data_IF_043642490257
#
_entry.id   IF_043642490257
#
_cell.length_a   1.000
_cell.length_b   1.000
_cell.length_c   1.000
_cell.angle_alpha   90.00
_cell.angle_beta   90.00
_cell.angle_gamma   90.00
#
_symmetry.space_group_name_H-M   'P 1'
#
loop_
_entity.id
_entity.type
_entity.pdbx_description
1 polymer ?
#
# COMPACT_ATOMS: atom_id res chain seq x y z
N UNK A 1 -22.96 11.34 -0.04
CA UNK A 1 -23.41 10.60 -0.76
C UNK A 1 -24.52 9.25 -0.08
N UNK A 2 -25.75 8.77 -0.78
CA UNK A 2 -26.48 7.96 -0.36
C UNK A 2 -26.33 6.36 -1.11
N UNK A 3 -25.54 6.19 -1.86
CA UNK A 3 -24.81 5.18 -2.70
C UNK A 3 -23.36 5.25 -3.55
N UNK A 4 -22.63 4.61 -3.47
CA UNK A 4 -21.12 4.67 -4.29
C UNK A 4 -21.80 4.72 -5.61
N UNK A 5 -22.73 4.76 -6.22
CA UNK A 5 -23.33 5.40 -7.86
C UNK A 5 -23.36 6.59 -7.78
N UNK A 6 -23.95 6.99 -6.20
CA UNK A 6 -23.87 8.74 -6.32
C UNK A 6 -22.95 8.98 -6.10
N UNK A 7 -21.71 8.70 -5.39
CA UNK A 7 -20.40 9.36 -5.11
C UNK A 7 -19.83 9.57 -6.72
N UNK A 8 -19.91 8.45 -7.52
CA UNK A 8 -19.63 8.14 -8.87
C UNK A 8 -20.06 9.11 -9.85
N UNK A 9 -21.15 8.72 -9.75
CA UNK A 9 -21.84 9.95 -10.55
C UNK A 9 -21.31 11.81 -10.63
N UNK A 10 -21.12 12.26 -9.03
CA UNK A 10 -20.59 13.24 -8.38
C UNK A 10 -19.30 13.75 -9.01
N UNK A 11 -18.59 12.45 -9.37
CA UNK A 11 -17.06 12.65 -9.56
C UNK A 11 -16.91 13.13 -11.27
N UNK A 12 -17.97 12.06 -11.97
CA UNK A 12 -18.17 12.09 -13.24
C UNK A 12 -19.05 13.42 -13.88
N UNK A 13 -19.58 14.20 -12.82
CA UNK A 13 -20.15 15.51 -12.84
C UNK A 13 -19.51 16.78 -12.80
N UNK A 14 -18.64 16.57 -11.59
CA UNK A 14 -17.69 17.39 -11.54
C UNK A 14 -16.20 17.41 -12.68
N UNK A 15 -16.10 16.54 -13.03
CA UNK A 15 -15.59 16.60 -13.82
C UNK A 15 -15.55 17.44 -15.47
N UNK A 16 -16.68 17.56 -15.51
CA UNK A 16 -17.73 18.16 -16.83
C UNK A 16 -17.70 19.81 -16.20
N UNK A 17 -16.69 20.40 -15.50
CA UNK A 17 -16.94 21.83 -15.01
C UNK A 17 -15.92 22.35 -15.23
N UNK A 18 -15.00 21.71 -15.58
CA UNK A 18 -13.36 21.84 -16.18
C UNK A 18 -13.08 21.00 -17.22
N UNK A 19 -12.06 21.77 -17.58
CA UNK A 19 -10.72 21.19 -18.93
C UNK A 19 -9.26 20.29 -18.47
N UNK A 20 -9.34 20.84 -17.13
CA UNK A 20 -8.72 19.77 -16.72
C UNK A 20 -8.82 18.57 -16.43
N UNK A 21 -8.27 17.96 -16.23
CA UNK A 21 -7.96 16.34 -15.61
C UNK A 21 -8.47 16.82 -14.30
N UNK A 22 -9.42 15.43 -14.03
CA UNK A 22 -10.03 15.30 -12.51
C UNK A 22 -9.04 14.05 -11.76
N UNK A 23 -8.03 14.50 -11.06
CA UNK A 23 -7.97 12.86 -10.42
C UNK A 23 -8.72 12.49 -9.27
N UNK A 24 -9.10 11.51 -9.50
CA UNK A 24 -9.56 10.91 -8.48
C UNK A 24 -9.26 9.08 -8.23
N UNK A 25 -8.91 9.68 -6.62
CA UNK A 25 -8.28 8.19 -6.41
C UNK A 25 -8.92 7.87 -4.73
N UNK A 26 -9.03 6.42 -5.13
CA UNK A 26 -9.57 5.71 -4.56
C UNK A 26 -8.81 4.53 -3.65
N UNK A 27 -8.51 5.11 -2.42
CA UNK A 27 -7.26 4.63 -1.67
C UNK A 27 -7.82 3.24 -0.93
N UNK A 28 -7.16 2.46 -0.89
CA UNK A 28 -7.59 0.86 0.17
C UNK A 28 -8.88 0.96 -0.28
N UNK A 29 -8.88 0.42 -1.81
CA UNK A 29 -10.43 -0.30 -2.85
C UNK A 29 -10.60 -1.28 -2.13
N UNK A 30 -9.54 -2.19 -1.72
CA UNK A 30 -9.90 -3.68 -1.11
C UNK A 30 -10.69 -3.82 -0.09
N UNK A 31 -10.71 -2.88 1.33
CA UNK A 31 -11.40 -2.52 2.15
C UNK A 31 -13.12 -2.59 1.93
N UNK A 32 -12.97 -1.18 0.96
CA UNK A 32 -14.25 -0.88 0.56
C UNK A 32 -15.12 -1.94 -0.14
N UNK A 33 -14.24 -2.76 -1.35
CA UNK A 33 -15.29 -3.73 -1.95
C UNK A 33 -15.72 -4.76 -0.64
N UNK A 34 -14.53 -5.47 0.58
CA UNK A 34 -14.78 -6.32 1.25
C UNK A 34 -16.13 -6.06 1.65
N UNK A 35 -16.63 -4.80 2.20
CA UNK A 35 -17.82 -4.39 3.05
C UNK A 35 -18.67 -4.11 2.19
N UNK A 36 -18.57 -4.08 0.82
CA UNK A 36 -19.77 -3.83 -0.18
C UNK A 36 -19.48 -4.60 -1.82
N UNK A 37 -19.69 -5.67 -1.67
CA UNK A 37 -19.02 -6.78 -2.34
C UNK A 37 -19.34 -6.23 -3.96
N UNK A 38 -20.48 -5.29 -4.10
CA UNK A 38 -21.03 -5.19 -5.37
C UNK A 38 -20.65 -3.88 -5.89
N UNK A 39 -19.48 -3.22 -5.11
CA UNK A 39 -18.85 -2.01 -5.48
C UNK A 39 -18.07 -2.13 -6.48
N UNK A 40 -17.26 -3.41 -7.06
CA UNK A 40 -16.37 -3.64 -8.14
C UNK A 40 -17.02 -3.71 -9.04
N UNK A 41 -18.54 -4.18 -9.34
CA UNK A 41 -19.56 -4.08 -10.48
C UNK A 41 -19.97 -2.52 -10.23
N UNK A 42 -20.45 -1.69 -9.54
CA UNK A 42 -20.92 -0.73 -9.58
C UNK A 42 -19.68 0.49 -10.05
N UNK A 43 -18.85 0.28 -9.66
CA UNK A 43 -17.96 1.29 -10.41
C UNK A 43 -17.58 0.60 -11.76
N UNK A 44 -17.42 -1.03 -11.94
CA UNK A 44 -17.50 -0.65 -13.58
C UNK A 44 -18.30 -0.33 -14.19
N UNK A 45 -19.72 0.06 -13.78
CA UNK A 45 -20.83 0.88 -14.78
C UNK A 45 -20.49 1.95 -14.65
N UNK A 46 -19.84 2.73 -13.49
CA UNK A 46 -19.62 4.00 -13.81
C UNK A 46 -18.63 4.50 -15.08
N UNK A 47 -17.41 3.27 -15.00
CA UNK A 47 -16.39 3.81 -15.52
C UNK A 47 -16.98 3.06 -17.43
N UNK A 48 -17.45 2.70 -17.44
CA UNK A 48 -18.18 2.39 -18.63
C UNK A 48 -19.41 3.23 -19.54
N UNK A 49 -19.62 3.75 -18.16
CA UNK A 49 -21.28 4.99 -18.73
C UNK A 49 -20.78 6.28 -18.15
N UNK A 50 -20.43 6.51 -17.40
CA UNK A 50 -20.35 7.92 -16.89
C UNK A 50 -19.33 8.56 -17.10
N UNK A 51 -18.11 7.63 -16.37
CA UNK A 51 -16.28 7.73 -17.12
C UNK A 51 -16.22 8.53 -18.27
N UNK A 52 -16.45 7.48 -19.14
CA UNK A 52 -16.38 7.75 -20.44
C UNK A 52 -16.64 9.11 -21.52
N UNK A 53 -15.92 9.48 -21.91
CA UNK A 53 -15.76 10.62 -22.63
C UNK A 53 -15.69 11.94 -21.28
N UNK A 54 -15.15 11.69 -20.15
CA UNK A 54 -15.27 12.39 -19.36
C UNK A 54 -13.49 12.81 -19.14
N UNK A 55 -12.97 13.99 -18.40
CA UNK A 55 -11.51 13.93 -17.85
C UNK A 55 -11.22 13.53 -16.99
N UNK A 56 -11.78 13.08 -16.22
CA UNK A 56 -11.33 11.89 -14.83
C UNK A 56 -10.35 10.82 -14.79
N UNK A 57 -9.17 11.31 -14.45
CA UNK A 57 -8.16 9.85 -14.36
C UNK A 57 -8.01 9.23 -13.17
N UNK A 58 -8.48 8.25 -12.96
CA UNK A 58 -8.89 7.39 -11.94
C UNK A 58 -7.69 6.63 -11.54
N UNK A 59 -7.02 6.50 -9.99
CA UNK A 59 -6.33 5.61 -9.10
C UNK A 59 -6.92 4.46 -8.64
N UNK A 60 -6.94 3.16 -8.36
CA UNK A 60 -7.14 2.31 -7.26
C UNK A 60 -6.09 1.96 -6.46
N UNK A 61 -5.83 2.34 -5.54
CA UNK A 61 -4.65 1.90 -4.56
C UNK A 61 -5.44 0.93 -3.46
N UNK A 62 -4.65 -0.28 -3.02
CA UNK A 62 -4.60 -0.85 -2.03
C UNK A 62 -3.63 -2.03 -1.43
N UNK A 63 -2.83 -2.05 -0.20
CA UNK A 63 -1.75 -2.77 0.72
C UNK A 63 -2.61 -4.09 0.15
N UNK A 64 -3.62 -5.06 0.20
CA UNK A 64 -3.76 -6.27 -0.40
C UNK A 64 -3.45 -6.53 -1.83
N UNK A 65 -2.26 -7.26 -1.75
CA UNK A 65 -1.71 -7.46 -3.13
C UNK A 65 -2.65 -8.79 -3.65
N UNK A 66 -2.97 -9.93 -2.65
CA UNK A 66 -4.03 -11.14 -3.14
C UNK A 66 -5.08 -10.44 -3.67
N UNK A 67 -5.55 -9.73 -3.15
CA UNK A 67 -7.29 -9.25 -3.17
C UNK A 67 -7.19 -8.30 -4.66
N UNK A 68 -6.39 -7.53 -5.00
CA UNK A 68 -6.16 -6.84 -6.24
C UNK A 68 -5.76 -7.29 -6.79
N UNK A 69 -4.53 -8.07 -6.76
CA UNK A 69 -4.56 -9.25 -7.94
C UNK A 69 -5.80 -10.06 -7.78
N UNK A 70 -6.68 -10.82 -7.66
CA UNK A 70 -7.72 -11.93 -7.47
C UNK A 70 -9.35 -11.33 -8.22
N UNK A 71 -9.50 -10.38 -7.27
CA UNK A 71 -10.59 -9.64 -7.47
C UNK A 71 -10.80 -8.10 -7.84
N UNK A 72 -9.30 -7.68 -8.05
CA UNK A 72 -9.59 -6.19 -8.99
C UNK A 72 -8.84 -6.56 -10.93
N UNK A 73 -7.30 -7.48 -10.63
CA UNK A 73 -6.96 -7.42 -11.72
C UNK A 73 -7.27 -9.03 -12.71
N UNK A 74 -7.89 -9.87 -11.86
CA UNK A 74 -8.07 -10.64 -12.04
C UNK A 74 -9.26 -11.10 -13.14
N UNK A 75 -9.12 -11.55 -14.29
CA UNK A 75 -9.73 -12.07 -15.66
C UNK A 75 -11.83 -12.61 -15.38
N UNK A 76 -12.07 -13.04 -13.94
CA UNK A 76 -13.13 -12.73 -13.06
C UNK A 76 -13.69 -11.65 -12.72
N UNK A 77 -12.69 -10.49 -12.69
CA UNK A 77 -13.23 -9.57 -11.93
C UNK A 77 -13.91 -8.70 -13.06
N UNK A 78 -15.56 -7.80 -12.43
CA UNK A 78 -15.72 -6.40 -13.30
C UNK A 78 -14.77 -5.23 -14.06
N UNK A 79 -13.67 -5.55 -13.35
CA UNK A 79 -12.60 -4.28 -13.44
C UNK A 79 -11.67 -4.99 -14.34
N UNK A 80 -12.21 -6.05 -14.85
CA UNK A 80 -10.46 -6.61 -16.00
C UNK A 80 -10.64 -6.01 -17.28
N UNK A 81 -9.69 -5.56 -17.63
CA UNK A 81 -9.57 -4.55 -18.72
C UNK A 81 -10.06 -3.61 -19.12
N UNK A 82 -10.34 -2.86 -17.99
CA UNK A 82 -10.45 -1.17 -17.76
C UNK A 82 -8.83 -0.52 -17.13
N UNK A 83 -8.54 -0.88 -17.26
CA UNK A 83 -6.93 -0.44 -16.26
C UNK A 83 -6.53 -0.29 -17.90
N UNK A 84 -5.43 0.72 -17.73
CA UNK A 84 -4.56 1.58 -18.86
C UNK A 84 -3.00 0.88 -18.52
N UNK A 85 -3.33 1.11 -17.10
CA UNK A 85 -1.51 0.88 -16.37
C UNK A 85 -1.65 0.11 -15.05
N UNK A 86 -0.95 -0.59 -14.61
CA UNK A 86 -0.41 -1.33 -13.15
C UNK A 86 0.67 -0.74 -12.32
N UNK A 87 0.73 -0.28 -11.42
CA UNK A 87 2.34 -0.31 -10.80
C UNK A 87 2.35 -1.28 -9.40
N UNK A 88 3.00 -1.94 -9.57
CA UNK A 88 3.68 -2.43 -8.05
C UNK A 88 4.42 -2.02 -7.38
N UNK A 89 4.09 -1.10 -6.38
CA UNK A 89 5.72 -0.53 -5.37
C UNK A 89 6.37 -1.55 -4.75
N UNK A 90 7.60 -1.74 -4.92
CA UNK A 90 8.56 -2.57 -4.27
C UNK A 90 9.22 -1.34 -3.15
N UNK A 91 9.35 -2.07 -2.44
CA UNK A 91 10.61 -1.59 -1.08
C UNK A 91 11.99 -0.98 -2.53
N UNK A 92 12.25 -0.09 -1.37
CA UNK A 92 13.86 0.32 -1.88
C UNK A 92 14.47 -0.67 -2.45
N UNK A 93 15.09 -0.22 -3.07
CA UNK A 93 16.56 -1.14 -3.19
C UNK A 93 17.75 -0.66 -2.82
N UNK A 94 18.69 -1.00 -2.45
CA UNK A 94 19.53 -0.05 -1.54
C UNK A 94 20.01 1.32 -1.77
N UNK A 95 20.46 1.37 -2.95
CA UNK A 95 20.80 2.86 -3.38
C UNK A 95 19.74 3.81 -3.05
N UNK A 96 18.47 2.97 -3.36
CA UNK A 96 17.77 4.84 -3.04
C UNK A 96 17.17 4.49 -1.25
N UNK A 97 17.26 3.49 -0.84
CA UNK A 97 17.28 3.10 0.85
C UNK A 97 18.61 3.98 1.13
N UNK A 98 19.86 4.03 0.70
CA UNK A 98 20.52 4.62 1.33
C UNK A 98 20.25 6.43 0.63
N UNK A 99 20.00 6.74 0.33
CA UNK A 99 19.36 8.40 -0.03
C UNK A 99 18.31 8.39 1.62
N UNK A 100 17.81 7.81 1.55
CA UNK A 100 16.91 7.81 2.67
C UNK A 100 17.34 8.28 4.19
N UNK A 101 18.80 7.75 4.52
CA UNK A 101 20.07 8.04 5.53
C UNK A 101 21.37 9.09 5.04
N UNK A 102 20.85 10.16 4.80
CA UNK A 102 22.17 11.06 3.81
C UNK A 102 23.18 10.75 4.44
N UNK A 103 23.16 11.37 5.89
CA UNK A 103 24.54 11.35 7.38
C UNK A 103 25.42 10.14 7.07
N UNK A 104 25.06 8.88 6.75
CA UNK A 104 25.54 7.59 7.25
C UNK A 104 26.75 7.53 5.71
N UNK A 105 27.80 6.63 6.55
CA UNK A 105 28.53 6.19 5.40
C UNK A 105 28.31 5.34 4.69
N UNK A 106 29.34 4.68 3.78
CA UNK A 106 28.64 3.61 2.78
C UNK A 106 28.75 2.07 3.67
N UNK A 107 29.54 2.14 5.13
CA UNK A 107 28.89 0.93 5.91
C UNK A 107 27.87 1.00 6.80
N UNK A 108 27.67 2.09 6.97
CA UNK A 108 26.31 2.41 8.04
C UNK A 108 25.47 2.18 7.18
N UNK A 109 25.16 2.40 5.69
CA UNK A 109 24.18 2.14 4.57
C UNK A 109 24.32 1.04 4.33
N UNK A 110 24.93 -0.55 4.37
CA UNK A 110 24.84 -1.64 3.94
C UNK A 110 23.87 -1.89 5.53
N UNK A 111 24.76 -1.93 6.73
CA UNK A 111 24.22 -2.05 7.93
C UNK A 111 22.65 -1.83 8.26
N UNK A 112 22.12 -0.69 8.02
CA UNK A 112 20.58 -0.08 7.90
C UNK A 112 19.80 -0.75 6.54
N UNK A 113 20.29 -1.26 5.78
CA UNK A 113 19.92 -1.64 4.77
C UNK A 113 20.03 -2.76 5.02
N UNK A 114 20.79 -4.16 5.60
CA UNK A 114 20.43 -5.35 6.32
C UNK A 114 19.59 -5.34 7.29
N UNK A 115 19.35 -4.88 7.81
CA UNK A 115 18.39 -4.19 9.70
C UNK A 115 17.14 -4.03 9.09
N UNK A 116 17.07 -2.91 8.26
CA UNK A 116 15.83 -2.16 8.25
C UNK A 116 15.02 -2.93 6.84
N UNK A 117 15.74 -3.11 5.71
CA UNK A 117 15.35 -3.24 4.54
C UNK A 117 15.04 -1.96 3.69
N UNK A 118 14.09 -2.18 2.61
CA UNK A 118 14.04 -0.76 1.60
C UNK A 118 12.47 -0.34 2.64
N UNK A 119 11.89 -0.61 3.25
CA UNK A 119 10.57 0.12 3.60
C UNK A 119 10.98 1.51 4.08
N UNK A 120 10.47 2.62 3.41
CA UNK A 120 10.23 4.01 3.25
C UNK A 120 9.71 4.22 5.00
N UNK A 121 8.25 3.56 4.84
CA UNK A 121 8.34 4.10 6.59
C UNK A 121 9.40 3.00 7.82
N UNK A 122 10.18 1.90 7.76
CA UNK A 122 10.88 1.76 8.72
C UNK A 122 12.73 2.65 8.73
N UNK A 123 12.92 3.12 7.20
CA UNK A 123 14.08 3.58 7.02
C UNK A 123 13.84 5.16 8.28
N UNK A 124 12.58 6.14 7.70
CA UNK A 124 12.41 7.11 8.44
C UNK A 124 12.36 7.06 9.66
N UNK A 125 12.29 5.96 10.34
CA UNK A 125 12.05 6.08 11.81
C UNK A 125 13.31 5.72 12.35
N UNK A 126 14.96 6.30 11.46
CA UNK A 126 16.32 6.23 12.15
C UNK A 126 16.40 7.26 12.09
N UNK A 127 17.13 7.42 13.56
CA UNK A 127 17.86 8.86 13.79
C UNK A 127 19.07 8.85 13.72
N UNK A 128 19.18 9.72 12.44
CA UNK A 128 21.00 9.72 12.18
C UNK A 128 21.65 10.22 13.08
N UNK A 129 21.06 11.05 14.20
CA UNK A 129 22.22 11.97 15.21
C UNK A 129 22.62 10.44 16.23
N UNK A 130 22.08 8.80 16.21
CA UNK A 130 21.74 8.07 17.03
C UNK A 130 22.95 7.09 16.05
N UNK A 131 23.82 6.40 17.09
CA UNK A 131 24.95 5.28 16.35
C UNK A 131 23.82 3.85 15.89
N UNK A 132 24.19 3.45 14.61
CA UNK A 132 23.15 1.93 14.29
C UNK A 132 22.63 0.88 15.47
N UNK A 133 23.86 0.81 16.50
CA UNK A 133 23.27 0.25 17.41
C UNK A 133 22.05 0.63 18.37
N UNK A 134 22.29 1.90 18.64
CA UNK A 134 21.26 2.52 19.47
C UNK A 134 19.95 2.31 19.05
N UNK A 135 20.16 2.81 17.86
CA UNK A 135 18.72 2.75 16.39
C UNK A 135 18.09 1.44 16.38
N UNK A 136 19.20 0.66 16.22
CA UNK A 136 18.49 -0.75 16.32
C UNK A 136 18.39 -1.55 17.65
N UNK A 137 18.77 -1.22 19.02
CA UNK A 137 18.61 -1.27 20.44
C UNK A 137 16.78 -0.89 20.55
N UNK A 138 16.81 0.88 20.31
CA UNK A 138 15.57 1.28 20.36
C UNK A 138 14.82 0.67 19.24
N UNK A 139 14.76 0.58 18.12
CA UNK A 139 13.27 0.47 17.44
C UNK A 139 13.02 -0.69 17.91
N UNK A 140 13.93 -2.45 17.70
CA UNK A 140 13.46 -3.44 17.47
C UNK A 140 13.26 -3.62 18.92
N UNK A 141 13.91 -3.85 19.77
CA UNK A 141 14.45 -4.24 21.03
C UNK A 141 13.69 -3.86 22.64
N UNK A 142 13.54 -2.76 22.09
CA UNK A 142 12.89 -1.56 23.26
C UNK A 142 11.76 -1.91 23.12
N UNK A 143 11.03 -2.21 24.12
CA UNK A 143 9.24 -2.57 24.24
C UNK A 143 8.13 -1.35 23.71
N UNK A 144 8.64 -0.21 23.84
CA UNK A 144 7.98 1.26 23.54
C UNK A 144 8.72 1.10 21.79
N UNK A 145 9.54 0.73 21.41
CA UNK A 145 10.44 1.15 19.83
C UNK A 145 9.31 0.42 19.03
N UNK A 146 9.20 1.26 17.80
CA UNK A 146 8.12 1.35 16.88
C UNK A 146 8.13 -0.44 15.84
N UNK A 147 9.12 -1.05 15.94
CA UNK A 147 9.61 -2.22 15.39
C UNK A 147 9.63 -3.19 16.12
N UNK A 148 9.17 -2.91 17.48
CA UNK A 148 8.91 -4.00 18.17
C UNK A 148 8.41 -5.30 18.29
N UNK A 149 6.70 -5.12 18.02
CA UNK A 149 5.18 -6.06 17.82
C UNK A 149 5.66 -6.04 16.19
N UNK A 150 6.11 -5.03 15.40
CA UNK A 150 5.52 -5.05 13.94
C UNK A 150 5.43 -6.49 13.05
N UNK A 151 6.75 -7.40 13.33
CA UNK A 151 6.16 -9.09 13.05
C UNK A 151 5.22 -9.28 13.41
N UNK A 152 4.72 -9.44 13.97
CA UNK A 152 3.65 -10.32 14.78
C UNK A 152 2.61 -9.14 13.96
N UNK A 153 2.18 -8.10 13.90
CA UNK A 153 1.09 -6.95 13.57
C UNK A 153 0.96 -7.12 11.77
N UNK A 154 2.44 -7.10 11.09
CA UNK A 154 2.09 -7.93 9.97
C UNK A 154 2.06 -9.18 9.83
N UNK A 155 2.13 -9.85 10.58
CA UNK A 155 1.80 -11.43 10.57
C UNK A 155 -0.19 -11.72 10.45
N UNK A 156 -0.75 -11.01 11.63
CA UNK A 156 -1.58 -10.38 11.83
C UNK A 156 -2.49 -10.07 10.50
N UNK A 157 -2.09 -9.29 9.89
CA UNK A 157 -2.86 -8.23 8.77
C UNK A 157 -2.82 -9.11 7.31
N UNK A 158 -1.76 -10.12 7.11
CA UNK A 158 -1.49 -10.71 5.99
C UNK A 158 -2.06 -12.07 6.11
N UNK A 159 -1.82 -12.20 7.42
CA UNK A 159 -2.27 -14.04 7.32
C UNK A 159 -3.87 -14.41 8.06
N UNK A 160 -4.35 -16.05 7.77
CA UNK A 160 -5.26 -16.29 8.43
C UNK A 160 -4.91 -16.91 9.74
N UNK A 161 -3.72 -17.44 9.60
CA UNK A 161 -3.23 -18.24 11.33
C UNK A 161 -1.94 -17.82 11.59
N UNK A 162 -2.12 -15.85 12.37
CA UNK A 162 -0.26 -16.03 12.52
C UNK A 162 0.10 -16.65 13.57
N UNK A 163 -0.67 -17.13 14.38
CA UNK A 163 -0.05 -18.14 15.05
C UNK A 163 0.89 -19.43 14.80
N UNK A 164 0.03 -19.74 13.71
CA UNK A 164 1.11 -21.15 13.17
C UNK A 164 2.22 -20.48 12.70
N UNK A 165 2.37 -19.43 11.81
CA UNK A 165 3.66 -18.86 10.96
C UNK A 165 4.15 -17.95 12.67
N UNK A 166 4.18 -17.39 13.03
CA UNK A 166 4.53 -16.96 14.33
C UNK A 166 5.51 -18.31 14.91
N UNK A 167 4.82 -19.52 15.29
CA UNK A 167 5.54 -20.86 15.95
C UNK A 167 6.91 -21.15 14.95
N UNK A 168 6.52 -21.36 13.78
CA UNK A 168 7.25 -22.09 12.92
C UNK A 168 8.97 -20.73 12.50
N UNK A 169 8.29 -19.38 12.72
CA UNK A 169 9.55 -18.69 12.53
C UNK A 169 10.36 -18.32 14.40
N UNK A 170 9.89 -18.43 15.10
CA UNK A 170 10.58 -19.15 16.40
C UNK A 170 11.39 -20.23 16.81
N UNK A 171 10.54 -21.11 15.69
CA UNK A 171 11.31 -22.63 16.04
C UNK A 171 12.80 -22.35 14.83
N UNK A 172 13.24 -21.37 14.28
CA UNK A 172 13.54 -21.35 13.12
C UNK A 172 15.40 -19.95 13.67
N UNK A 173 14.45 -19.40 14.73
CA UNK A 173 15.31 -18.30 15.12
C UNK A 173 15.67 -19.08 16.47
#
# INVERSE_FOLDING_TARGET
FSSWSDAFSFVANRSKDTDDPLLFVFDEFPYAAESEPSLPSTLQIAIDHEFKGTNVRMVLSGSNEGFMESKVLGAKSPLFGRRTAQIKLQPFDYLDAARMIPSATDTQHVEYYAAFGGTPYYLAQIDESASFEENVEFLFFDKAGLLYEEPMMLLRQELREPASYNSVLSAIA
#
